data_IF_806960250317
#
_entry.id   IF_806960250317
#
_cell.length_a   1.000
_cell.length_b   1.000
_cell.length_c   1.000
_cell.angle_alpha   90.00
_cell.angle_beta   90.00
_cell.angle_gamma   90.00
#
_symmetry.space_group_name_H-M   'P 1'
#
loop_
_entity.id
_entity.type
_entity.pdbx_description
1 polymer ?
#
# COMPACT_ATOMS: atom_id res chain seq x y z
N UNK A 1 20.91 16.88 -13.34
CA UNK A 1 19.35 17.51 -13.26
C UNK A 1 19.34 17.81 -11.47
N UNK A 2 19.20 18.90 -11.00
CA UNK A 2 19.01 18.81 -9.54
C UNK A 2 18.07 18.09 -9.15
N UNK A 3 16.68 18.33 -9.82
CA UNK A 3 15.59 17.62 -9.38
C UNK A 3 15.06 16.40 -9.25
N UNK A 4 15.56 15.42 -10.49
CA UNK A 4 16.28 14.57 -10.32
C UNK A 4 17.35 13.70 -9.60
N UNK A 5 18.02 14.83 -9.31
CA UNK A 5 18.89 13.84 -8.01
C UNK A 5 18.64 14.31 -6.99
N UNK A 6 17.43 15.23 -6.57
CA UNK A 6 16.70 14.91 -4.98
C UNK A 6 15.85 13.73 -5.38
N UNK A 7 15.43 13.97 -6.26
CA UNK A 7 14.58 12.52 -6.36
C UNK A 7 15.01 11.03 -6.21
N UNK A 8 15.54 10.87 -6.63
CA UNK A 8 16.52 10.02 -7.01
C UNK A 8 17.02 9.66 -5.05
N UNK A 9 17.48 10.76 -4.74
CA UNK A 9 17.93 10.65 -2.96
C UNK A 9 16.56 10.38 -2.57
N UNK A 10 15.79 10.88 -2.32
CA UNK A 10 14.46 10.47 -1.51
C UNK A 10 13.85 8.84 -2.06
N UNK A 11 14.15 8.89 -3.25
CA UNK A 11 14.14 6.97 -3.00
C UNK A 11 14.75 5.96 -2.73
N UNK A 12 16.49 6.40 -2.50
CA UNK A 12 17.28 5.88 -2.14
C UNK A 12 17.11 6.19 0.12
N UNK A 13 16.28 6.98 0.36
CA UNK A 13 16.00 7.13 1.54
C UNK A 13 14.66 5.98 2.15
N UNK A 14 14.10 6.08 1.16
CA UNK A 14 13.26 5.15 0.94
C UNK A 14 13.30 3.65 1.13
N UNK A 15 14.23 3.41 0.34
CA UNK A 15 15.18 1.47 0.88
C UNK A 15 16.05 1.69 1.88
N UNK A 16 16.17 2.93 2.47
CA UNK A 16 16.75 2.72 3.81
C UNK A 16 15.64 3.05 5.25
N UNK A 17 14.67 3.40 4.69
CA UNK A 17 13.45 2.96 6.04
C UNK A 17 12.91 4.78 6.34
N UNK A 18 13.73 5.65 5.72
CA UNK A 18 14.03 7.02 6.69
C UNK A 18 12.74 7.67 6.09
N UNK A 19 11.55 7.34 6.34
CA UNK A 19 10.83 8.10 5.76
C UNK A 19 10.49 9.57 5.58
N UNK A 20 10.52 10.04 7.27
CA UNK A 20 10.48 11.50 7.47
C UNK A 20 11.20 12.27 6.05
N UNK A 21 12.85 11.92 6.06
CA UNK A 21 13.88 12.52 4.91
C UNK A 21 13.06 12.22 3.32
N UNK A 22 12.73 11.46 3.24
CA UNK A 22 11.90 10.79 2.14
C UNK A 22 11.03 11.64 1.66
N UNK A 23 9.94 12.05 3.01
CA UNK A 23 8.40 12.53 2.78
C UNK A 23 8.90 14.20 2.37
N UNK A 24 10.08 14.70 3.04
CA UNK A 24 10.38 16.14 2.79
C UNK A 24 10.48 16.39 1.62
N UNK A 25 11.21 15.13 0.80
CA UNK A 25 11.22 15.78 -0.71
C UNK A 25 10.23 15.92 -1.74
N UNK A 26 9.74 14.02 -1.37
CA UNK A 26 8.20 13.78 -1.95
C UNK A 26 7.49 14.52 -2.07
N UNK A 27 6.91 15.59 -1.15
CA UNK A 27 5.40 15.49 -0.97
C UNK A 27 5.02 16.26 -2.19
N UNK A 28 5.57 17.35 -2.63
CA UNK A 28 5.22 17.74 -3.93
C UNK A 28 5.17 16.89 -4.98
N UNK A 29 5.06 15.93 -5.00
CA UNK A 29 5.29 14.97 -5.86
C UNK A 29 3.58 14.50 -6.06
N UNK A 30 3.02 13.76 -4.98
CA UNK A 30 1.77 13.21 -4.51
C UNK A 30 1.92 12.07 -5.30
N UNK A 31 2.87 11.62 -5.70
CA UNK A 31 3.20 9.95 -6.19
C UNK A 31 3.17 8.83 -5.51
N UNK A 32 3.21 7.66 -5.89
CA UNK A 32 3.12 6.47 -4.85
C UNK A 32 4.07 6.26 -4.20
N UNK A 33 5.48 7.01 -4.48
CA UNK A 33 6.41 7.28 -3.28
C UNK A 33 6.32 7.86 -2.48
N UNK A 34 5.50 9.23 -2.72
CA UNK A 34 4.65 10.00 -1.61
C UNK A 34 3.82 9.28 -0.66
N UNK A 35 2.89 8.49 -0.82
CA UNK A 35 2.19 7.45 -0.12
C UNK A 35 2.81 6.30 0.51
N UNK A 36 3.70 6.08 -0.16
CA UNK A 36 4.78 4.69 0.53
C UNK A 36 4.98 5.66 2.13
N UNK A 37 5.75 6.94 1.93
CA UNK A 37 6.10 7.37 2.88
C UNK A 37 5.35 8.07 4.29
N UNK A 38 4.05 8.26 3.19
CA UNK A 38 3.26 8.87 4.47
C UNK A 38 2.65 7.64 5.34
N UNK A 39 2.31 6.38 4.45
CA UNK A 39 2.06 5.48 5.05
C UNK A 39 2.81 4.71 5.98
N UNK A 40 3.56 4.44 5.66
CA UNK A 40 4.88 4.31 6.78
C UNK A 40 4.73 5.31 8.21
N UNK A 41 4.36 6.14 7.68
CA UNK A 41 4.72 7.18 9.11
C UNK A 41 3.21 7.32 9.40
N UNK A 42 2.49 6.58 9.25
CA UNK A 42 1.13 6.62 9.91
C UNK A 42 0.00 7.55 9.09
N UNK A 43 0.55 7.96 8.26
CA UNK A 43 -0.60 9.32 7.82
C UNK A 43 -1.05 8.77 6.41
N UNK A 44 -2.29 7.79 7.00
CA UNK A 44 -3.19 7.10 6.55
C UNK A 44 -4.11 7.10 5.23
N UNK A 45 -4.85 8.81 5.95
CA UNK A 45 -5.52 9.06 5.13
C UNK A 45 -5.08 10.03 4.25
N UNK A 46 -3.83 10.67 4.01
CA UNK A 46 -2.99 11.79 2.75
C UNK A 46 -2.44 10.77 2.08
N UNK A 47 -1.76 9.33 2.08
CA UNK A 47 -1.54 7.99 1.60
C UNK A 47 -2.56 8.07 0.67
N UNK A 48 -3.59 7.34 1.24
CA UNK A 48 -5.38 6.35 0.76
C UNK A 48 -5.36 7.68 -0.15
N UNK A 49 -5.63 8.92 -0.01
CA UNK A 49 -5.67 9.90 -1.16
C UNK A 49 -5.31 9.79 -2.29
N UNK A 50 -3.98 9.90 -2.27
CA UNK A 50 -3.25 9.73 -3.12
C UNK A 50 -3.19 8.56 -4.16
N UNK A 51 -3.24 7.38 -3.29
CA UNK A 51 -3.35 5.85 -4.29
C UNK A 51 -4.56 5.72 -4.62
N UNK A 52 -5.90 6.70 -4.08
CA UNK A 52 -7.14 6.85 -5.21
C UNK A 52 -6.88 7.63 -6.55
N UNK A 53 -5.69 8.37 -6.71
CA UNK A 53 -6.11 8.87 -7.79
C UNK A 53 -4.84 8.44 -8.50
N UNK A 54 -4.25 7.60 -7.86
CA UNK A 54 -2.88 6.64 -8.71
C UNK A 54 -3.34 5.83 -9.65
N UNK A 55 -2.57 4.98 -10.78
CA UNK A 55 -3.11 3.86 -11.22
C UNK A 55 -3.48 2.48 -10.27
N UNK A 56 -4.75 2.09 -10.48
CA UNK A 56 -4.92 0.69 -9.80
C UNK A 56 -4.33 -0.26 -10.71
N UNK A 57 -3.04 -0.33 -10.02
CA UNK A 57 -2.33 -1.48 -10.09
C UNK A 57 -2.65 -2.48 -9.18
N UNK A 58 -2.05 -3.88 -8.85
CA UNK A 58 -2.27 -5.25 -8.18
C UNK A 58 -1.87 -4.36 -6.68
N UNK A 59 -0.59 -4.17 -6.62
CA UNK A 59 0.88 -3.11 -5.54
C UNK A 59 -0.49 -1.55 -4.88
N UNK A 60 -1.22 -1.00 -5.73
CA UNK A 60 -1.74 0.38 -5.22
C UNK A 60 -2.85 -0.09 -4.80
N UNK A 61 -3.80 -1.27 -5.18
CA UNK A 61 -5.04 -1.61 -4.37
C UNK A 61 -4.59 -2.13 -3.03
N UNK A 62 -3.39 -3.45 -3.03
CA UNK A 62 -3.03 -3.68 -1.45
C UNK A 62 -2.51 -2.50 -1.03
N UNK A 63 -1.97 -1.74 -1.03
CA UNK A 63 -1.63 -0.74 -0.18
C UNK A 63 -2.95 -0.03 0.35
N UNK A 64 -4.22 0.07 -0.71
CA UNK A 64 -5.36 1.13 0.05
C UNK A 64 -6.12 -0.53 0.76
N UNK A 65 -5.91 -1.54 0.74
CA UNK A 65 -6.19 -2.66 1.33
C UNK A 65 -6.04 -2.42 2.90
N UNK A 66 -5.03 -2.53 2.99
CA UNK A 66 -3.83 -1.97 4.16
C UNK A 66 -4.29 -0.89 5.07
N UNK A 67 -4.83 0.26 4.10
CA UNK A 67 -4.95 1.67 4.97
C UNK A 67 -6.78 1.38 4.73
N UNK A 68 -7.20 0.84 3.85
CA UNK A 68 -8.58 0.68 4.77
C UNK A 68 -9.32 0.03 6.02
N UNK A 69 -8.34 -1.44 6.12
CA UNK A 69 -8.36 -1.81 7.09
C UNK A 69 -8.03 -1.11 8.68
N UNK A 70 -6.67 -0.21 8.09
CA UNK A 70 -6.19 0.53 9.37
C UNK A 70 -7.22 1.73 10.06
N UNK A 71 -8.23 2.55 8.77
CA UNK A 71 -8.65 2.91 9.01
C UNK A 71 -10.69 2.44 9.38
N UNK A 72 -10.96 1.23 9.31
CA UNK A 72 -11.76 0.41 10.38
C UNK A 72 -12.96 0.39 9.01
N UNK A 73 -12.13 0.73 7.84
CA UNK A 73 -13.30 0.43 6.40
C UNK A 73 -12.88 -1.03 6.33
N UNK A 74 -13.28 -1.95 6.71
CA UNK A 74 -13.42 -3.46 6.70
C UNK A 74 -13.82 -3.45 5.18
N UNK A 75 -14.86 -3.49 4.75
CA UNK A 75 -15.66 -3.94 3.39
C UNK A 75 -14.84 -3.34 2.30
N UNK A 76 -14.10 -2.04 2.18
CA UNK A 76 -13.33 -1.40 1.51
C UNK A 76 -12.21 -2.27 1.40
N UNK A 77 -11.35 -2.12 2.44
CA UNK A 77 -10.03 -3.26 2.47
C UNK A 77 -10.40 -4.84 1.68
N UNK A 78 -11.52 -5.44 2.08
CA UNK A 78 -11.91 -6.82 1.40
C UNK A 78 -12.15 -6.59 -0.40
N UNK A 79 -12.67 -6.23 -0.37
CA UNK A 79 -13.16 -5.63 -1.95
C UNK A 79 -11.76 -5.23 -3.07
N UNK A 80 -11.03 -4.34 -2.28
CA UNK A 80 -9.64 -3.97 -3.07
C UNK A 80 -8.77 -5.26 -2.70
N UNK A 81 -8.59 -5.70 -1.57
CA UNK A 81 -7.50 -6.74 -1.65
C UNK A 81 -8.41 -8.06 -2.84
N UNK A 82 -9.49 -8.57 -3.25
CA UNK A 82 -9.87 -9.21 -3.87
C UNK A 82 -9.50 -8.96 -5.38
N UNK A 83 -9.71 -7.13 -5.57
CA UNK A 83 -9.11 -6.84 -6.64
C UNK A 83 -7.76 -7.25 -7.24
N UNK A 84 -6.89 -6.94 -6.25
CA UNK A 84 -5.28 -6.71 -6.17
C UNK A 84 -5.35 -8.21 -6.47
N UNK A 85 -5.80 -9.45 -5.78
CA UNK A 85 -5.46 -10.87 -6.01
C UNK A 85 -5.63 -11.12 -7.87
N UNK A 86 -6.89 -10.78 -8.16
CA UNK A 86 -7.55 -10.65 -9.38
C UNK A 86 -6.44 -10.31 -10.52
N UNK A 87 -5.88 -9.07 -10.14
CA UNK A 87 -4.40 -8.61 -11.05
C UNK A 87 -3.38 -9.70 -10.65
N UNK A 88 -3.33 -9.43 -9.78
CA UNK A 88 -1.83 -10.61 -9.40
C UNK A 88 -1.60 -11.35 -7.88
N UNK A 89 -2.18 -12.94 -8.94
CA UNK A 89 -2.56 -13.92 -7.72
C UNK A 89 -1.63 -13.91 -6.59
N UNK A 90 -0.06 -13.39 -6.72
CA UNK A 90 0.97 -13.80 -5.53
C UNK A 90 0.08 -12.40 -4.55
N UNK A 91 -0.70 -11.53 -4.54
CA UNK A 91 -1.38 -11.04 -3.54
C UNK A 91 -2.23 -11.86 -2.49
N UNK A 92 -2.46 -12.89 -3.08
CA UNK A 92 -3.58 -13.80 -1.84
C UNK A 92 -2.44 -14.43 -0.70
N UNK A 93 -1.25 -15.04 -0.97
CA UNK A 93 -0.12 -15.63 -0.59
C UNK A 93 0.34 -14.12 0.43
N UNK A 94 0.33 -13.23 -0.13
CA UNK A 94 0.94 -12.02 0.12
C UNK A 94 0.38 -11.42 1.77
N UNK A 95 -1.15 -11.54 1.53
CA UNK A 95 -2.37 -11.15 2.43
C UNK A 95 -2.47 -12.16 3.55
N UNK A 96 -2.28 -13.43 3.15
CA UNK A 96 -2.52 -14.60 4.14
C UNK A 96 -1.36 -14.29 5.31
N UNK A 97 0.53 -13.73 4.86
CA UNK A 97 1.31 -13.51 5.42
C UNK A 97 1.17 -12.47 6.16
N UNK A 98 0.49 -11.20 5.77
CA UNK A 98 0.72 -9.88 6.22
C UNK A 98 -0.13 -9.83 7.97
N UNK A 99 0.88 -9.21 8.80
CA UNK A 99 -0.06 -9.00 10.12
C UNK A 99 -1.37 -7.93 9.77
N UNK A 100 -1.04 -7.00 8.88
CA UNK A 100 -1.71 -6.11 8.53
C UNK A 100 -3.22 -6.43 8.05
N UNK A 101 -3.10 -7.76 7.27
CA UNK A 101 -4.44 -8.03 6.48
C UNK A 101 -5.12 -9.74 7.07
N UNK A 102 -3.99 -10.10 7.49
CA UNK A 102 -3.90 -12.03 8.04
C UNK A 102 -5.39 -11.94 8.90
N UNK A 103 -5.49 -10.93 9.83
CA UNK A 103 -6.77 -10.93 10.66
C UNK A 103 -8.36 -11.02 9.53
N UNK A 104 -7.97 -10.12 8.95
CA UNK A 104 -9.30 -9.59 8.31
C UNK A 104 -9.34 -10.99 6.92
N UNK A 105 -8.60 -11.24 6.14
CA UNK A 105 -8.67 -12.81 5.74
C UNK A 105 -9.21 -13.75 6.00
N UNK A 106 -8.87 -14.22 7.66
CA UNK A 106 -9.70 -15.06 8.54
C UNK A 106 -11.07 -14.83 8.71
N UNK A 107 -11.44 -13.68 9.06
CA UNK A 107 -12.50 -12.89 9.20
C UNK A 107 -13.29 -13.34 8.58
N UNK A 108 -13.06 -12.75 7.03
CA UNK A 108 -14.24 -12.86 5.89
C UNK A 108 -14.07 -14.25 5.22
N UNK A 109 -13.25 -14.96 5.54
CA UNK A 109 -13.11 -16.75 4.82
C UNK A 109 -12.28 -16.68 3.45
N UNK A 110 -11.38 -15.61 3.30
CA UNK A 110 -10.75 -14.96 2.05
C UNK A 110 -9.43 -16.35 2.26
N UNK A 111 -9.13 -16.51 0.81
CA UNK A 111 -7.56 -17.60 0.03
C UNK A 111 -7.57 -18.30 1.03
N UNK A 112 -8.72 -19.11 1.27
CA UNK A 112 -8.31 -20.54 1.75
C UNK A 112 -7.37 -21.00 1.14
N UNK A 113 -6.35 -21.85 2.05
CA UNK A 113 -5.47 -22.67 1.39
C UNK A 113 -6.09 -23.64 0.72
N UNK A 114 -7.47 -24.20 0.22
CA UNK A 114 -8.12 -25.04 -0.58
C UNK A 114 -7.91 -24.17 -2.13
N UNK A 115 -8.33 -22.87 -2.10
CA UNK A 115 -7.81 -21.96 -2.85
C UNK A 115 -6.46 -21.57 -3.22
N UNK A 116 -5.65 -21.52 -2.83
CA UNK A 116 -4.55 -21.48 -3.14
C UNK A 116 -3.96 -22.56 -4.13
N UNK A 117 -4.07 -23.65 -4.38
CA UNK A 117 -3.92 -24.89 -5.01
C UNK A 117 -4.59 -25.36 -5.90
#
# INVERSE_FOLDING_TARGET
>A
NEPDTMYARAVDYLEKRKYGQALEILRPYEDVNTAIAYMSLGYDKAALRILEQSSQTAETQYMQAILNARLGNEQRAVSLLLSAAEIDDRMRFRANLDPELSLLVKKYGLFKEDDLW
#
